data_IF_658129193794
#
_entry.id   IF_658129193794
#
_cell.length_a   1.000
_cell.length_b   1.000
_cell.length_c   1.000
_cell.angle_alpha   90.00
_cell.angle_beta   90.00
_cell.angle_gamma   90.00
#
_symmetry.space_group_name_H-M   'P 1'
#
loop_
_entity.id
_entity.type
_entity.pdbx_description
1 polymer ?
2 non-polymer ?
3 non-polymer ?
4 non-polymer ?
5 non-polymer ?
6 water ?
#
# COMPACT_ATOMS: atom_id res chain seq x y z
N UNK A 3 23.21 3.18 3.60
CA UNK A 3 23.10 2.59 4.93
C UNK A 3 21.69 2.04 5.24
N UNK A 4 20.62 2.80 4.98
CA UNK A 4 19.28 2.26 5.26
C UNK A 4 18.95 1.02 4.45
N UNK A 5 19.20 1.04 3.14
CA UNK A 5 18.92 -0.13 2.31
C UNK A 5 19.81 -1.31 2.69
N UNK A 6 21.10 -1.03 2.93
CA UNK A 6 22.02 -2.10 3.32
C UNK A 6 21.62 -2.70 4.65
N UNK A 7 21.21 -1.86 5.61
CA UNK A 7 20.77 -2.36 6.91
C UNK A 7 19.44 -3.10 6.78
N UNK A 8 18.54 -2.61 5.94
CA UNK A 8 17.24 -3.25 5.75
C UNK A 8 17.41 -4.66 5.18
N UNK A 9 18.37 -4.83 4.28
CA UNK A 9 18.59 -6.15 3.67
C UNK A 9 19.32 -7.10 4.60
N UNK A 10 20.18 -6.60 5.48
CA UNK A 10 20.80 -7.47 6.46
C UNK A 10 19.76 -8.01 7.45
N UNK A 11 18.85 -7.16 7.89
CA UNK A 11 17.80 -7.60 8.80
C UNK A 11 16.87 -8.59 8.11
N UNK A 12 16.72 -8.47 6.79
CA UNK A 12 15.95 -9.47 6.05
C UNK A 12 16.56 -10.85 6.22
N UNK A 13 17.88 -10.96 6.05
CA UNK A 13 18.55 -12.24 6.24
C UNK A 13 18.35 -12.75 7.66
N UNK A 14 18.37 -11.85 8.64
CA UNK A 14 18.16 -12.25 10.03
C UNK A 14 16.74 -12.76 10.25
N UNK A 15 15.76 -12.06 9.68
CA UNK A 15 14.36 -12.49 9.84
C UNK A 15 14.12 -13.80 9.12
N UNK A 16 14.60 -13.91 7.87
CA UNK A 16 14.41 -15.14 7.11
C UNK A 16 14.99 -16.33 7.84
N UNK A 17 16.22 -16.19 8.36
CA UNK A 17 16.89 -17.32 8.98
C UNK A 17 16.17 -17.75 10.25
N UNK A 18 15.66 -16.78 11.02
CA UNK A 18 14.87 -17.16 12.20
C UNK A 18 13.63 -17.94 11.81
N UNK A 19 12.87 -17.41 10.84
CA UNK A 19 11.62 -18.06 10.44
C UNK A 19 11.87 -19.46 9.92
N UNK A 20 12.90 -19.64 9.09
CA UNK A 20 13.17 -20.95 8.51
C UNK A 20 13.72 -21.91 9.53
N UNK A 21 14.59 -21.44 10.42
CA UNK A 21 15.07 -22.31 11.48
C UNK A 21 13.96 -22.64 12.47
N UNK A 22 13.07 -21.69 12.74
CA UNK A 22 11.91 -21.98 13.58
C UNK A 22 11.08 -23.12 13.01
N UNK A 23 10.86 -23.11 11.69
CA UNK A 23 10.11 -24.18 11.05
C UNK A 23 10.86 -25.51 11.16
N UNK A 24 12.19 -25.47 10.94
CA UNK A 24 12.99 -26.68 11.01
C UNK A 24 13.04 -27.24 12.43
N UNK A 25 13.20 -26.38 13.43
CA UNK A 25 13.45 -26.82 14.79
C UNK A 25 12.18 -26.96 15.63
N UNK A 26 11.15 -26.16 15.36
CA UNK A 26 9.94 -26.19 16.17
C UNK A 26 8.71 -26.69 15.43
N UNK A 27 8.73 -26.75 14.10
CA UNK A 27 7.56 -27.17 13.32
C UNK A 27 7.83 -28.43 12.52
N UNK A 28 8.97 -29.09 12.73
CA UNK A 28 9.26 -30.41 12.17
C UNK A 28 9.34 -30.37 10.64
N UNK A 29 9.80 -29.26 10.07
CA UNK A 29 9.84 -29.14 8.62
C UNK A 29 11.11 -29.74 8.06
N UNK A 30 10.96 -30.47 6.95
CA UNK A 30 12.04 -31.14 6.26
C UNK A 30 12.81 -30.14 5.39
N UNK A 31 14.11 -30.39 5.15
CA UNK A 31 14.91 -29.44 4.37
C UNK A 31 14.33 -29.07 3.02
N UNK A 32 13.80 -30.04 2.27
CA UNK A 32 13.23 -29.75 0.96
C UNK A 32 12.20 -28.64 1.04
N UNK A 33 11.29 -28.72 2.01
CA UNK A 33 10.27 -27.68 2.14
C UNK A 33 10.84 -26.39 2.69
N UNK A 34 11.89 -26.47 3.52
CA UNK A 34 12.52 -25.25 4.02
C UNK A 34 13.11 -24.45 2.86
N UNK A 35 13.84 -25.14 1.97
CA UNK A 35 14.39 -24.44 0.81
C UNK A 35 13.29 -24.00 -0.13
N UNK A 36 12.20 -24.77 -0.22
CA UNK A 36 11.05 -24.32 -1.00
C UNK A 36 10.48 -23.02 -0.44
N UNK A 37 10.40 -22.90 0.89
CA UNK A 37 9.87 -21.69 1.49
C UNK A 37 10.86 -20.54 1.43
N UNK A 38 12.16 -20.81 1.51
CA UNK A 38 13.14 -19.75 1.31
C UNK A 38 13.01 -19.13 -0.08
N UNK A 39 12.84 -19.97 -1.10
CA UNK A 39 12.69 -19.45 -2.46
C UNK A 39 11.39 -18.68 -2.61
N UNK A 40 10.30 -19.18 -2.02
CA UNK A 40 9.02 -18.47 -2.11
C UNK A 40 9.08 -17.13 -1.39
N UNK A 41 9.73 -17.09 -0.23
CA UNK A 41 9.84 -15.83 0.51
C UNK A 41 10.63 -14.80 -0.29
N UNK A 42 11.76 -15.21 -0.88
CA UNK A 42 12.54 -14.29 -1.70
C UNK A 42 11.75 -13.81 -2.90
N UNK A 43 11.01 -14.71 -3.55
CA UNK A 43 10.28 -14.36 -4.78
C UNK A 43 9.19 -13.35 -4.49
N UNK A 44 8.48 -13.50 -3.38
CA UNK A 44 7.33 -12.66 -3.11
C UNK A 44 7.68 -11.39 -2.34
N UNK A 45 8.75 -11.40 -1.54
CA UNK A 45 9.05 -10.29 -0.66
C UNK A 45 10.15 -9.37 -1.18
N UNK A 46 11.08 -9.90 -1.97
CA UNK A 46 12.16 -9.09 -2.54
C UNK A 46 11.84 -8.69 -3.98
N UNK A 47 12.54 -7.67 -4.44
CA UNK A 47 12.42 -7.21 -5.81
C UNK A 47 11.66 -5.92 -5.99
N UNK A 48 10.77 -5.58 -5.05
CA UNK A 48 10.05 -4.33 -5.13
C UNK A 48 10.94 -3.13 -4.81
N UNK A 49 10.33 -2.01 -4.45
CA UNK A 49 11.08 -0.81 -4.11
C UNK A 49 11.21 -0.59 -2.61
N UNK A 50 10.48 -1.35 -1.79
CA UNK A 50 10.55 -1.27 -0.34
C UNK A 50 10.20 0.13 0.17
N UNK A 51 9.29 0.81 -0.53
CA UNK A 51 8.90 2.17 -0.11
C UNK A 51 8.27 2.17 1.27
N UNK A 52 7.40 1.20 1.55
CA UNK A 52 6.76 1.15 2.86
C UNK A 52 7.76 0.81 3.95
N UNK A 53 8.62 -0.19 3.70
CA UNK A 53 9.52 -0.65 4.75
C UNK A 53 10.59 0.36 5.11
N UNK A 54 11.22 0.98 4.11
CA UNK A 54 12.25 1.97 4.37
C UNK A 54 11.70 3.21 5.07
N UNK A 55 10.39 3.46 4.97
CA UNK A 55 9.81 4.62 5.63
C UNK A 55 9.84 4.47 7.14
N UNK A 56 9.63 3.25 7.64
CA UNK A 56 9.73 3.01 9.07
C UNK A 56 11.13 3.37 9.57
N UNK A 57 12.14 3.03 8.78
CA UNK A 57 13.52 3.38 9.14
C UNK A 57 13.71 4.89 9.15
N UNK A 58 13.27 5.55 8.07
CA UNK A 58 13.46 6.99 7.96
C UNK A 58 12.73 7.75 9.06
N UNK A 59 11.57 7.27 9.49
CA UNK A 59 10.88 7.90 10.60
C UNK A 59 11.63 7.66 11.91
N UNK A 60 12.21 6.47 12.07
CA UNK A 60 12.88 6.14 13.32
C UNK A 60 14.16 6.93 13.49
N UNK A 61 14.94 7.10 12.43
CA UNK A 61 16.22 7.78 12.56
C UNK A 61 16.05 9.28 12.76
N UNK A 62 14.94 9.85 12.31
CA UNK A 62 14.69 11.27 12.53
C UNK A 62 14.21 11.56 13.95
N UNK A 63 13.66 10.57 14.64
CA UNK A 63 13.12 10.79 15.97
C UNK A 63 14.13 10.53 17.08
N UNK A 64 15.19 9.77 16.81
CA UNK A 64 16.28 9.66 17.77
C UNK A 64 17.29 10.80 17.63
N UNK A 65 17.09 11.69 16.66
CA UNK A 65 17.90 12.91 16.53
C UNK A 65 17.31 14.08 17.30
N UNK A 66 16.05 13.99 17.70
CA UNK A 66 15.41 15.00 18.54
C UNK A 66 14.24 14.40 19.29
N UNK A 67 14.51 13.72 20.39
CA UNK A 67 13.47 13.06 21.18
C UNK A 67 12.58 14.09 21.88
N UNK A 77 23.35 5.71 22.42
CA UNK A 77 24.08 4.48 22.68
C UNK A 77 23.34 3.23 22.26
N UNK A 78 22.88 2.45 23.23
CA UNK A 78 22.20 1.19 22.93
C UNK A 78 20.77 1.41 22.47
N UNK A 79 20.10 2.47 22.95
CA UNK A 79 18.74 2.75 22.49
C UNK A 79 18.70 3.04 21.00
N UNK A 80 19.78 3.58 20.44
CA UNK A 80 19.81 3.84 19.01
C UNK A 80 19.81 2.52 18.23
N UNK A 81 20.69 1.59 18.61
CA UNK A 81 20.83 0.35 17.85
C UNK A 81 19.54 -0.48 17.90
N UNK A 82 18.89 -0.53 19.07
CA UNK A 82 17.69 -1.34 19.21
C UNK A 82 16.53 -0.77 18.43
N UNK A 83 16.33 0.56 18.50
CA UNK A 83 15.21 1.18 17.81
C UNK A 83 15.34 1.02 16.29
N UNK A 84 16.54 1.21 15.76
CA UNK A 84 16.75 1.03 14.33
C UNK A 84 16.52 -0.40 13.89
N UNK A 85 16.93 -1.37 14.72
CA UNK A 85 16.65 -2.77 14.40
C UNK A 85 15.17 -3.08 14.51
N UNK A 86 14.50 -2.53 15.53
CA UNK A 86 13.06 -2.68 15.64
C UNK A 86 12.33 -2.10 14.44
N UNK A 87 12.78 -0.93 13.97
CA UNK A 87 12.19 -0.32 12.80
C UNK A 87 12.37 -1.21 11.57
N UNK A 88 13.50 -1.91 11.48
CA UNK A 88 13.75 -2.77 10.34
C UNK A 88 12.83 -3.98 10.35
N UNK A 89 12.53 -4.52 11.55
CA UNK A 89 11.57 -5.62 11.63
C UNK A 89 10.17 -5.13 11.25
N UNK A 90 9.78 -3.97 11.76
CA UNK A 90 8.47 -3.41 11.41
C UNK A 90 8.37 -3.13 9.91
N UNK A 91 9.46 -2.65 9.30
CA UNK A 91 9.47 -2.47 7.87
C UNK A 91 9.22 -3.76 7.10
N UNK A 92 9.81 -4.86 7.57
CA UNK A 92 9.60 -6.13 6.88
C UNK A 92 8.23 -6.71 7.16
N UNK A 93 7.61 -6.38 8.30
CA UNK A 93 6.22 -6.77 8.51
C UNK A 93 5.33 -6.21 7.41
N UNK A 94 5.49 -4.92 7.09
CA UNK A 94 4.67 -4.31 6.05
C UNK A 94 5.00 -4.88 4.68
N UNK A 95 6.28 -5.10 4.41
CA UNK A 95 6.68 -5.70 3.13
C UNK A 95 6.10 -7.10 2.98
N UNK A 96 6.17 -7.91 4.04
CA UNK A 96 5.54 -9.23 4.01
C UNK A 96 4.02 -9.10 3.87
N UNK A 97 3.44 -8.09 4.51
CA UNK A 97 2.01 -7.86 4.35
C UNK A 97 1.69 -7.50 2.90
N UNK A 98 2.51 -6.63 2.29
CA UNK A 98 2.31 -6.29 0.89
C UNK A 98 2.44 -7.51 0.00
N UNK A 99 3.45 -8.36 0.25
CA UNK A 99 3.60 -9.59 -0.51
C UNK A 99 2.37 -10.48 -0.35
N UNK A 100 1.81 -10.53 0.86
CA UNK A 100 0.59 -11.30 1.09
C UNK A 100 -0.56 -10.77 0.23
N UNK A 101 -0.71 -9.45 0.15
CA UNK A 101 -1.77 -8.86 -0.68
C UNK A 101 -1.54 -9.15 -2.15
N UNK A 102 -0.28 -9.12 -2.60
CA UNK A 102 0.00 -9.38 -4.02
C UNK A 102 -0.32 -10.83 -4.38
N UNK A 103 0.06 -11.77 -3.52
CA UNK A 103 -0.28 -13.17 -3.77
C UNK A 103 -1.78 -13.36 -3.83
N UNK A 104 -2.52 -12.71 -2.93
CA UNK A 104 -3.98 -12.79 -2.98
C UNK A 104 -4.51 -12.24 -4.30
N UNK A 105 -3.85 -11.24 -4.86
CA UNK A 105 -4.28 -10.70 -6.16
C UNK A 105 -3.98 -11.68 -7.28
N UNK A 106 -2.84 -12.38 -7.22
CA UNK A 106 -2.50 -13.33 -8.26
C UNK A 106 -3.51 -14.48 -8.34
N UNK A 107 -4.08 -14.87 -7.20
CA UNK A 107 -5.05 -15.96 -7.19
C UNK A 107 -6.31 -15.57 -7.94
N UNK A 108 -6.69 -14.29 -7.90
CA UNK A 108 -7.94 -13.87 -8.53
C UNK A 108 -7.85 -13.94 -10.05
N UNK A 109 -6.76 -13.42 -10.62
CA UNK A 109 -6.64 -13.32 -12.07
C UNK A 109 -6.09 -14.58 -12.72
N UNK A 110 -5.52 -15.50 -11.95
CA UNK A 110 -5.00 -16.73 -12.54
C UNK A 110 -6.10 -17.62 -13.11
N UNK A 111 -7.35 -17.40 -12.70
CA UNK A 111 -8.48 -18.14 -13.26
C UNK A 111 -9.78 -17.39 -13.03
N UNK A 123 -9.63 -32.89 -10.25
CA UNK A 123 -8.21 -32.94 -9.95
C UNK A 123 -7.75 -31.71 -9.16
N UNK A 124 -7.00 -31.94 -8.08
CA UNK A 124 -6.54 -30.83 -7.23
C UNK A 124 -5.41 -30.06 -7.88
N UNK A 125 -5.67 -28.80 -8.23
CA UNK A 125 -4.65 -27.95 -8.83
C UNK A 125 -3.65 -27.53 -7.76
N UNK A 126 -2.45 -28.12 -7.78
CA UNK A 126 -1.50 -27.91 -6.70
C UNK A 126 -0.88 -26.52 -6.73
N UNK A 127 -0.96 -25.81 -7.85
CA UNK A 127 -0.43 -24.45 -7.87
C UNK A 127 -1.36 -23.47 -7.18
N UNK A 128 -2.68 -23.64 -7.36
CA UNK A 128 -3.63 -22.79 -6.65
C UNK A 128 -3.63 -23.10 -5.16
N UNK A 129 -3.44 -24.37 -4.79
CA UNK A 129 -3.33 -24.73 -3.38
C UNK A 129 -2.10 -24.08 -2.76
N UNK A 130 -0.97 -24.10 -3.47
CA UNK A 130 0.25 -23.55 -2.92
C UNK A 130 0.21 -22.03 -2.87
N UNK A 131 -0.49 -21.40 -3.82
CA UNK A 131 -0.62 -19.95 -3.80
C UNK A 131 -1.43 -19.48 -2.60
N UNK A 132 -2.57 -20.12 -2.36
CA UNK A 132 -3.35 -19.85 -1.15
C UNK A 132 -2.51 -20.10 0.09
N UNK A 133 -1.77 -21.21 0.10
CA UNK A 133 -0.89 -21.48 1.24
C UNK A 133 0.17 -20.39 1.38
N UNK A 134 0.74 -19.93 0.28
CA UNK A 134 1.70 -18.82 0.32
C UNK A 134 1.08 -17.60 0.98
N UNK A 135 -0.15 -17.24 0.60
CA UNK A 135 -0.77 -16.06 1.15
C UNK A 135 -0.99 -16.17 2.66
N UNK A 136 -1.35 -17.36 3.13
CA UNK A 136 -1.51 -17.56 4.57
C UNK A 136 -0.19 -17.50 5.30
N UNK A 137 0.88 -18.05 4.69
CA UNK A 137 2.17 -18.05 5.36
C UNK A 137 2.76 -16.65 5.45
N UNK A 138 2.63 -15.86 4.39
CA UNK A 138 3.20 -14.51 4.40
C UNK A 138 2.56 -13.66 5.48
N UNK A 139 1.24 -13.75 5.64
CA UNK A 139 0.56 -13.02 6.70
C UNK A 139 1.01 -13.50 8.07
N UNK A 140 1.01 -14.83 8.28
CA UNK A 140 1.43 -15.37 9.56
C UNK A 140 2.86 -15.01 9.90
N UNK A 141 3.72 -14.88 8.90
CA UNK A 141 5.11 -14.51 9.16
C UNK A 141 5.23 -13.10 9.75
N UNK A 142 4.30 -12.20 9.40
CA UNK A 142 4.31 -10.88 10.02
C UNK A 142 4.08 -10.98 11.52
N UNK A 143 3.21 -11.91 11.94
CA UNK A 143 3.00 -12.12 13.37
C UNK A 143 4.20 -12.81 14.01
N UNK A 144 4.74 -13.84 13.36
CA UNK A 144 5.82 -14.61 13.96
C UNK A 144 7.07 -13.76 14.17
N UNK A 145 7.41 -12.91 13.21
CA UNK A 145 8.59 -12.06 13.38
C UNK A 145 8.33 -10.98 14.43
N UNK A 146 7.09 -10.51 14.56
CA UNK A 146 6.76 -9.55 15.60
C UNK A 146 6.80 -10.20 16.98
N UNK A 147 6.17 -11.37 17.12
CA UNK A 147 6.14 -12.06 18.40
C UNK A 147 7.53 -12.48 18.87
N UNK A 148 8.50 -12.60 17.97
CA UNK A 148 9.85 -12.99 18.34
C UNK A 148 10.72 -11.79 18.67
N UNK A 149 10.96 -10.92 17.68
CA UNK A 149 11.90 -9.82 17.87
C UNK A 149 11.39 -8.75 18.83
N UNK A 150 10.08 -8.70 19.08
CA UNK A 150 9.49 -7.72 19.98
C UNK A 150 8.94 -8.37 21.25
N UNK A 151 9.38 -9.59 21.57
CA UNK A 151 8.80 -10.34 22.68
C UNK A 151 8.92 -9.58 23.99
N UNK A 152 10.06 -8.90 24.21
CA UNK A 152 10.28 -8.13 25.42
C UNK A 152 9.97 -6.64 25.25
N UNK A 153 9.28 -6.27 24.18
CA UNK A 153 8.96 -4.85 24.07
C UNK A 153 7.60 -4.57 24.68
N UNK A 154 7.44 -3.42 25.35
CA UNK A 154 6.13 -3.07 25.90
C UNK A 154 5.09 -2.76 24.83
N UNK A 155 5.51 -2.40 23.62
CA UNK A 155 4.58 -2.03 22.57
C UNK A 155 4.10 -3.21 21.74
N UNK A 156 4.52 -4.43 22.07
CA UNK A 156 4.17 -5.58 21.23
C UNK A 156 2.67 -5.76 21.11
N UNK A 157 1.94 -5.58 22.20
CA UNK A 157 0.48 -5.74 22.15
C UNK A 157 -0.16 -4.61 21.33
N UNK A 158 0.30 -3.37 21.53
CA UNK A 158 -0.26 -2.27 20.75
C UNK A 158 0.12 -2.37 19.29
N UNK A 159 1.35 -2.83 19.02
CA UNK A 159 1.79 -3.00 17.64
C UNK A 159 0.93 -4.02 16.90
N UNK A 160 0.63 -5.14 17.54
CA UNK A 160 -0.19 -6.17 16.90
C UNK A 160 -1.60 -5.66 16.64
N UNK A 161 -2.17 -4.91 17.58
CA UNK A 161 -3.55 -4.45 17.43
C UNK A 161 -3.67 -3.41 16.32
N UNK A 162 -2.74 -2.45 16.27
CA UNK A 162 -2.76 -1.47 15.19
C UNK A 162 -2.49 -2.14 13.85
N UNK A 163 -1.58 -3.12 13.82
CA UNK A 163 -1.30 -3.85 12.60
C UNK A 163 -2.53 -4.62 12.13
N UNK A 164 -3.16 -5.36 13.04
CA UNK A 164 -4.34 -6.15 12.67
C UNK A 164 -5.48 -5.26 12.21
N UNK A 165 -5.65 -4.09 12.84
CA UNK A 165 -6.73 -3.19 12.47
C UNK A 165 -6.50 -2.60 11.09
N UNK A 166 -5.25 -2.23 10.78
CA UNK A 166 -4.93 -1.71 9.45
C UNK A 166 -5.12 -2.80 8.41
N UNK A 167 -4.75 -4.05 8.74
CA UNK A 167 -4.99 -5.15 7.82
C UNK A 167 -6.49 -5.35 7.57
N UNK A 168 -7.29 -5.25 8.63
CA UNK A 168 -8.74 -5.30 8.49
C UNK A 168 -9.24 -4.17 7.60
N UNK A 169 -8.71 -2.96 7.82
CA UNK A 169 -9.06 -1.81 7.01
C UNK A 169 -8.85 -2.09 5.52
N UNK A 170 -7.71 -2.70 5.18
CA UNK A 170 -7.40 -2.96 3.78
C UNK A 170 -8.37 -3.94 3.16
N UNK A 171 -8.76 -4.97 3.91
CA UNK A 171 -9.73 -5.93 3.39
C UNK A 171 -11.09 -5.28 3.18
N UNK A 172 -11.45 -4.32 4.04
CA UNK A 172 -12.70 -3.59 3.85
C UNK A 172 -12.63 -2.73 2.60
N UNK A 173 -11.49 -2.07 2.37
CA UNK A 173 -11.33 -1.26 1.18
C UNK A 173 -11.33 -2.10 -0.10
N UNK A 174 -10.80 -3.31 -0.02
CA UNK A 174 -10.88 -4.22 -1.17
C UNK A 174 -12.32 -4.54 -1.51
N UNK A 175 -13.17 -4.69 -0.50
CA UNK A 175 -14.60 -4.90 -0.76
C UNK A 175 -15.21 -3.69 -1.45
N UNK A 176 -14.89 -2.48 -0.96
CA UNK A 176 -15.40 -1.27 -1.60
C UNK A 176 -14.95 -1.18 -3.05
N UNK A 177 -13.71 -1.57 -3.33
CA UNK A 177 -13.18 -1.48 -4.69
C UNK A 177 -13.82 -2.52 -5.60
N UNK A 178 -13.77 -3.79 -5.19
CA UNK A 178 -14.19 -4.90 -6.03
C UNK A 178 -15.67 -4.79 -6.38
N UNK A 179 -16.48 -4.22 -5.50
CA UNK A 179 -17.92 -4.14 -5.70
C UNK A 179 -18.38 -2.73 -6.05
N UNK A 180 -17.50 -1.88 -6.59
CA UNK A 180 -17.89 -0.50 -6.84
C UNK A 180 -18.84 -0.35 -8.02
N UNK A 181 -19.04 -1.39 -8.82
CA UNK A 181 -19.89 -1.31 -10.01
C UNK A 181 -21.13 -2.21 -9.90
N UNK A 182 -21.43 -2.74 -8.73
CA UNK A 182 -22.56 -3.65 -8.59
C UNK A 182 -23.42 -3.31 -7.37
N UNK A 183 -24.35 -4.21 -7.04
CA UNK A 183 -25.12 -4.16 -5.80
C UNK A 183 -24.85 -5.46 -5.06
N UNK A 184 -24.06 -5.39 -3.99
CA UNK A 184 -23.66 -6.57 -3.23
C UNK A 184 -24.88 -7.35 -2.71
N UNK A 185 -25.11 -8.53 -3.27
CA UNK A 185 -26.27 -9.33 -2.89
C UNK A 185 -26.05 -10.04 -1.56
N UNK A 198 -23.30 -0.45 -13.19
CA UNK A 198 -23.81 0.47 -12.18
C UNK A 198 -22.79 1.59 -11.91
N UNK A 199 -23.27 2.83 -11.86
CA UNK A 199 -22.38 3.98 -11.69
C UNK A 199 -22.81 4.91 -10.55
N UNK A 200 -23.72 4.46 -9.67
CA UNK A 200 -24.17 5.32 -8.58
C UNK A 200 -23.03 5.63 -7.61
N UNK A 201 -22.12 4.68 -7.40
CA UNK A 201 -21.02 4.87 -6.47
C UNK A 201 -19.78 5.47 -7.14
N UNK A 202 -19.91 5.90 -8.40
CA UNK A 202 -18.81 6.58 -9.10
C UNK A 202 -18.87 8.06 -8.72
N UNK A 203 -18.38 8.35 -7.52
CA UNK A 203 -18.34 9.70 -6.99
C UNK A 203 -16.97 9.95 -6.38
N UNK A 204 -16.66 11.24 -6.20
CA UNK A 204 -15.35 11.63 -5.69
C UNK A 204 -15.18 11.22 -4.23
N UNK A 205 -16.24 11.31 -3.43
CA UNK A 205 -16.14 10.93 -2.03
C UNK A 205 -16.02 9.42 -1.87
N UNK A 206 -16.67 8.64 -2.75
CA UNK A 206 -16.52 7.20 -2.68
C UNK A 206 -15.15 6.76 -3.20
N UNK A 207 -14.65 7.44 -4.24
CA UNK A 207 -13.30 7.17 -4.71
C UNK A 207 -12.29 7.38 -3.59
N UNK A 208 -12.46 8.46 -2.82
CA UNK A 208 -11.59 8.69 -1.68
C UNK A 208 -11.78 7.62 -0.62
N UNK A 209 -13.01 7.16 -0.41
CA UNK A 209 -13.24 6.08 0.53
C UNK A 209 -12.49 4.82 0.10
N UNK A 210 -12.52 4.51 -1.20
CA UNK A 210 -11.79 3.35 -1.70
C UNK A 210 -10.29 3.53 -1.48
N UNK A 211 -9.75 4.67 -1.91
CA UNK A 211 -8.32 4.93 -1.72
C UNK A 211 -7.97 4.89 -0.24
N UNK A 212 -8.80 5.51 0.60
CA UNK A 212 -8.54 5.58 2.03
C UNK A 212 -8.31 4.18 2.62
N UNK A 213 -9.27 3.28 2.43
CA UNK A 213 -9.20 1.98 3.10
C UNK A 213 -8.34 1.00 2.32
N UNK A 214 -8.46 0.98 0.99
CA UNK A 214 -7.76 -0.04 0.20
C UNK A 214 -6.25 0.18 0.20
N UNK A 215 -5.79 1.43 0.32
CA UNK A 215 -4.39 1.71 0.05
C UNK A 215 -3.74 2.61 1.09
N UNK A 216 -4.36 3.76 1.38
CA UNK A 216 -3.69 4.80 2.16
C UNK A 216 -3.32 4.32 3.56
N UNK A 217 -4.21 3.55 4.20
CA UNK A 217 -3.99 3.21 5.60
C UNK A 217 -2.75 2.33 5.79
N UNK A 218 -2.54 1.34 4.91
CA UNK A 218 -1.41 0.44 5.09
C UNK A 218 -0.16 0.89 4.33
N UNK A 219 -0.32 1.71 3.29
CA UNK A 219 0.84 2.17 2.53
C UNK A 219 1.45 3.45 3.10
N UNK A 220 0.64 4.33 3.68
CA UNK A 220 1.12 5.62 4.13
C UNK A 220 0.96 5.83 5.64
N UNK A 221 -0.20 5.50 6.21
CA UNK A 221 -0.38 5.70 7.64
C UNK A 221 0.38 4.67 8.46
N UNK A 222 0.33 3.40 8.04
CA UNK A 222 0.94 2.34 8.85
C UNK A 222 2.45 2.48 9.00
N UNK A 223 3.24 2.73 7.95
CA UNK A 223 4.68 2.92 8.18
C UNK A 223 5.00 4.07 9.11
N UNK A 224 4.28 5.18 8.99
CA UNK A 224 4.51 6.32 9.87
C UNK A 224 4.21 5.96 11.32
N UNK A 225 3.06 5.35 11.56
CA UNK A 225 2.68 4.93 12.90
C UNK A 225 3.70 3.95 13.47
N UNK A 226 4.18 3.02 12.64
CA UNK A 226 5.12 2.02 13.12
C UNK A 226 6.46 2.64 13.48
N UNK A 227 6.91 3.63 12.69
CA UNK A 227 8.11 4.35 13.07
C UNK A 227 7.97 5.07 14.39
N UNK A 228 6.78 5.63 14.66
CA UNK A 228 6.53 6.27 15.94
C UNK A 228 6.54 5.28 17.08
N UNK A 229 6.01 4.08 16.85
CA UNK A 229 5.90 3.08 17.91
C UNK A 229 7.29 2.63 18.37
N UNK A 230 8.15 2.23 17.43
CA UNK A 230 9.48 1.78 17.80
C UNK A 230 10.34 2.93 18.32
N UNK A 231 9.99 4.17 18.00
CA UNK A 231 10.69 5.34 18.51
C UNK A 231 10.09 5.87 19.80
N UNK A 232 9.08 5.19 20.34
CA UNK A 232 8.47 5.53 21.62
C UNK A 232 7.86 6.93 21.61
N UNK A 233 7.43 7.40 20.44
CA UNK A 233 6.92 8.75 20.27
C UNK A 233 5.49 8.75 19.72
N UNK A 234 4.75 7.68 19.98
CA UNK A 234 3.37 7.61 19.49
C UNK A 234 2.48 8.71 20.07
N UNK A 235 2.36 8.88 21.39
CA UNK A 235 1.45 9.89 21.93
C UNK A 235 1.96 11.32 21.85
N UNK A 236 3.05 11.57 21.13
CA UNK A 236 3.65 12.89 21.04
C UNK A 236 3.30 13.62 19.75
N UNK A 237 2.54 13.00 18.85
CA UNK A 237 2.22 13.59 17.57
C UNK A 237 0.72 13.78 17.45
N UNK A 238 0.32 14.77 16.66
CA UNK A 238 -1.09 14.97 16.34
C UNK A 238 -1.49 13.91 15.32
N UNK A 239 -2.20 12.88 15.78
CA UNK A 239 -2.56 11.79 14.90
C UNK A 239 -3.59 12.21 13.85
N UNK A 240 -4.42 13.21 14.18
CA UNK A 240 -5.40 13.68 13.21
C UNK A 240 -4.75 14.24 11.96
N UNK A 241 -3.81 15.17 12.13
CA UNK A 241 -3.07 15.70 10.99
C UNK A 241 -2.25 14.60 10.33
N UNK A 242 -1.75 13.65 11.13
CA UNK A 242 -1.01 12.52 10.56
C UNK A 242 -1.93 11.66 9.70
N UNK A 243 -3.09 11.27 10.24
CA UNK A 243 -4.07 10.54 9.44
C UNK A 243 -4.45 11.33 8.20
N UNK A 244 -4.72 12.63 8.36
CA UNK A 244 -5.16 13.44 7.23
C UNK A 244 -4.10 13.50 6.15
N UNK A 245 -2.83 13.59 6.55
CA UNK A 245 -1.74 13.62 5.58
C UNK A 245 -1.64 12.30 4.82
N UNK A 246 -1.72 11.18 5.55
CA UNK A 246 -1.61 9.87 4.91
C UNK A 246 -2.72 9.66 3.88
N UNK A 247 -3.95 10.07 4.23
CA UNK A 247 -5.06 9.94 3.28
C UNK A 247 -4.85 10.83 2.06
N UNK A 248 -4.35 12.05 2.28
CA UNK A 248 -4.13 12.97 1.17
C UNK A 248 -3.01 12.47 0.26
N UNK A 249 -1.93 11.94 0.84
CA UNK A 249 -0.83 11.44 0.02
C UNK A 249 -1.22 10.18 -0.73
N UNK A 250 -2.07 9.33 -0.13
CA UNK A 250 -2.57 8.18 -0.85
C UNK A 250 -3.47 8.58 -2.00
N UNK A 251 -4.29 9.60 -1.80
CA UNK A 251 -5.14 10.11 -2.87
C UNK A 251 -4.31 10.66 -4.02
N UNK A 252 -3.29 11.48 -3.71
CA UNK A 252 -2.43 12.04 -4.75
C UNK A 252 -1.80 10.94 -5.59
N UNK A 253 -1.24 9.91 -4.94
CA UNK A 253 -0.55 8.87 -5.68
C UNK A 253 -1.49 7.91 -6.39
N UNK A 254 -2.74 7.80 -5.93
CA UNK A 254 -3.71 6.97 -6.64
C UNK A 254 -4.23 7.67 -7.88
N UNK A 255 -4.43 8.99 -7.81
CA UNK A 255 -4.85 9.74 -8.99
C UNK A 255 -3.79 9.66 -10.07
N UNK A 256 -2.53 9.90 -9.70
CA UNK A 256 -1.43 9.75 -10.65
C UNK A 256 -1.37 8.33 -11.20
N UNK A 257 -1.57 7.34 -10.34
CA UNK A 257 -1.57 5.95 -10.81
C UNK A 257 -2.70 5.71 -11.80
N UNK A 258 -3.88 6.28 -11.53
CA UNK A 258 -5.03 6.06 -12.41
C UNK A 258 -4.79 6.65 -13.79
N UNK A 259 -4.20 7.83 -13.86
CA UNK A 259 -3.93 8.45 -15.16
C UNK A 259 -2.89 7.66 -15.92
N UNK A 260 -1.83 7.22 -15.25
CA UNK A 260 -0.79 6.44 -15.91
C UNK A 260 -1.32 5.10 -16.39
N UNK A 261 -2.21 4.48 -15.60
CA UNK A 261 -2.80 3.21 -16.01
C UNK A 261 -3.48 3.32 -17.37
N UNK A 262 -3.99 4.50 -17.70
CA UNK A 262 -4.75 4.69 -18.93
C UNK A 262 -3.91 5.22 -20.08
N UNK A 263 -2.97 6.12 -19.81
CA UNK A 263 -2.24 6.82 -20.86
C UNK A 263 -0.79 6.37 -21.03
N UNK A 264 -0.15 5.92 -19.96
CA UNK A 264 1.23 5.45 -20.09
C UNK A 264 1.24 4.11 -20.83
N UNK A 265 1.96 3.99 -21.95
CA UNK A 265 1.99 2.73 -22.70
C UNK A 265 2.59 1.62 -21.85
N UNK A 266 2.28 0.35 -22.18
CA UNK A 266 2.66 -0.75 -21.27
C UNK A 266 4.16 -0.89 -21.03
N UNK A 267 4.98 -0.70 -22.07
CA UNK A 267 6.43 -0.85 -21.90
C UNK A 267 7.03 0.24 -21.04
N UNK A 268 6.31 1.32 -20.77
CA UNK A 268 6.77 2.38 -19.88
C UNK A 268 6.10 2.36 -18.52
N UNK A 269 4.85 1.88 -18.45
CA UNK A 269 4.17 1.77 -17.16
C UNK A 269 4.70 0.59 -16.35
N UNK A 270 5.16 -0.47 -17.02
CA UNK A 270 5.62 -1.67 -16.36
C UNK A 270 4.62 -2.81 -16.38
N UNK A 271 3.37 -2.53 -16.75
CA UNK A 271 2.32 -3.53 -16.82
C UNK A 271 1.39 -3.14 -17.96
N UNK A 272 0.25 -3.83 -18.05
CA UNK A 272 -0.80 -3.45 -18.97
C UNK A 272 -1.90 -2.75 -18.17
N UNK A 273 -2.19 -1.50 -18.52
CA UNK A 273 -3.26 -0.78 -17.86
C UNK A 273 -4.60 -1.39 -18.21
N UNK A 274 -5.38 -1.75 -17.20
CA UNK A 274 -6.61 -2.50 -17.40
C UNK A 274 -7.82 -1.92 -16.67
N UNK A 275 -7.73 -0.67 -16.18
CA UNK A 275 -8.83 -0.12 -15.38
C UNK A 275 -10.10 0.01 -16.20
N UNK A 276 -9.99 0.44 -17.46
CA UNK A 276 -11.17 0.62 -18.30
C UNK A 276 -11.87 -0.72 -18.51
N UNK A 277 -11.10 -1.76 -18.87
CA UNK A 277 -11.69 -3.08 -19.07
C UNK A 277 -12.31 -3.62 -17.79
N UNK A 278 -11.65 -3.41 -16.65
CA UNK A 278 -12.13 -3.91 -15.37
C UNK A 278 -13.19 -3.00 -14.75
N UNK A 279 -13.57 -1.93 -15.42
CA UNK A 279 -14.61 -1.02 -14.94
C UNK A 279 -14.30 -0.52 -13.54
N UNK A 280 -13.05 -0.14 -13.31
CA UNK A 280 -12.64 0.35 -12.00
C UNK A 280 -13.21 1.74 -11.77
N UNK A 281 -13.50 2.03 -10.50
CA UNK A 281 -13.91 3.37 -10.08
C UNK A 281 -12.64 4.22 -9.97
N UNK A 282 -12.14 4.64 -11.12
CA UNK A 282 -10.89 5.40 -11.18
C UNK A 282 -11.17 6.89 -11.16
N UNK A 283 -10.10 7.67 -10.95
CA UNK A 283 -10.25 9.12 -10.92
C UNK A 283 -10.72 9.64 -12.26
N UNK A 284 -10.27 9.03 -13.36
CA UNK A 284 -10.69 9.47 -14.68
C UNK A 284 -12.19 9.28 -14.87
N UNK A 285 -12.73 8.15 -14.42
CA UNK A 285 -14.14 7.86 -14.63
C UNK A 285 -15.04 8.82 -13.86
N UNK A 286 -14.73 9.04 -12.58
CA UNK A 286 -15.61 9.87 -11.75
C UNK A 286 -15.48 11.34 -12.13
N UNK A 287 -14.30 11.77 -12.58
CA UNK A 287 -14.15 13.15 -13.03
C UNK A 287 -14.83 13.36 -14.38
N UNK A 288 -14.77 12.35 -15.25
CA UNK A 288 -15.43 12.44 -16.55
C UNK A 288 -16.95 12.52 -16.38
N UNK A 289 -17.52 11.68 -15.52
CA UNK A 289 -18.97 11.64 -15.38
C UNK A 289 -19.54 12.96 -14.88
N UNK A 290 -18.73 13.75 -14.17
CA UNK A 290 -19.22 15.02 -13.65
C UNK A 290 -19.29 16.10 -14.73
N UNK A 291 -18.37 16.09 -15.70
CA UNK A 291 -18.29 17.14 -16.70
C UNK A 291 -18.71 16.70 -18.09
N UNK A 292 -19.16 15.46 -18.26
CA UNK A 292 -19.58 14.99 -19.57
C UNK A 292 -21.02 15.37 -19.85
N UNK A 293 -21.37 15.43 -21.13
CA UNK A 293 -22.74 15.66 -21.53
C UNK A 293 -23.54 14.37 -21.43
N UNK A 294 -24.87 14.50 -21.50
CA UNK A 294 -25.74 13.34 -21.34
C UNK A 294 -25.47 12.30 -22.44
N UNK A 295 -25.20 12.76 -23.66
CA UNK A 295 -24.92 11.82 -24.74
C UNK A 295 -23.52 11.22 -24.62
N UNK A 296 -22.57 11.97 -24.04
CA UNK A 296 -21.24 11.41 -23.79
C UNK A 296 -21.28 10.38 -22.66
N UNK A 297 -22.08 10.63 -21.63
CA UNK A 297 -22.25 9.65 -20.56
C UNK A 297 -22.80 8.34 -21.12
N UNK A 298 -23.79 8.44 -22.01
CA UNK A 298 -24.34 7.26 -22.65
C UNK A 298 -23.27 6.54 -23.47
N UNK A 299 -22.43 7.30 -24.17
CA UNK A 299 -21.34 6.69 -24.93
C UNK A 299 -20.30 6.07 -24.00
N UNK A 300 -20.07 6.70 -22.85
CA UNK A 300 -19.15 6.14 -21.87
C UNK A 300 -19.74 4.88 -21.24
N UNK A 301 -21.01 4.94 -20.83
CA UNK A 301 -21.64 3.78 -20.20
C UNK A 301 -21.73 2.61 -21.16
N UNK A 302 -21.89 2.88 -22.45
CA UNK A 302 -21.98 1.80 -23.43
C UNK A 302 -20.64 1.18 -23.76
N UNK A 303 -19.54 1.84 -23.42
CA UNK A 303 -18.20 1.36 -23.76
C UNK A 303 -17.36 0.98 -22.56
N UNK A 304 -17.76 1.36 -21.35
CA UNK A 304 -16.95 1.09 -20.18
C UNK A 304 -17.10 -0.35 -19.73
N UNK A 305 -16.00 -0.92 -19.22
CA UNK A 305 -16.03 -2.27 -18.70
C UNK A 305 -15.98 -3.37 -19.73
N UNK A 306 -15.53 -3.08 -20.95
CA UNK A 306 -15.44 -4.07 -22.01
C UNK A 306 -13.98 -4.36 -22.34
N UNK A 307 -13.74 -5.57 -22.83
CA UNK A 307 -12.42 -5.96 -23.26
C UNK A 307 -12.11 -5.64 -24.71
N UNK A 308 -13.11 -5.22 -25.48
CA UNK A 308 -12.89 -4.94 -26.89
C UNK A 308 -11.93 -3.78 -27.08
N UNK A 309 -11.10 -3.87 -28.12
CA UNK A 309 -10.05 -2.88 -28.33
C UNK A 309 -10.62 -1.50 -28.62
N UNK A 310 -11.71 -1.44 -29.40
CA UNK A 310 -12.24 -0.15 -29.82
C UNK A 310 -13.08 0.51 -28.75
N UNK A 311 -13.76 -0.27 -27.91
CA UNK A 311 -14.53 0.32 -26.82
C UNK A 311 -13.61 0.94 -25.77
N UNK A 312 -12.48 0.27 -25.47
CA UNK A 312 -11.49 0.85 -24.58
C UNK A 312 -10.93 2.14 -25.17
N UNK A 313 -10.62 2.12 -26.47
CA UNK A 313 -10.12 3.32 -27.13
C UNK A 313 -11.19 4.41 -27.20
N UNK A 314 -12.46 4.01 -27.30
CA UNK A 314 -13.53 5.00 -27.24
C UNK A 314 -13.55 5.69 -25.89
N UNK A 315 -13.28 4.96 -24.81
CA UNK A 315 -13.24 5.56 -23.48
C UNK A 315 -12.05 6.49 -23.35
N UNK A 316 -10.88 6.09 -23.86
CA UNK A 316 -9.71 6.96 -23.82
C UNK A 316 -9.96 8.23 -24.64
N UNK A 317 -10.65 8.09 -25.77
CA UNK A 317 -10.98 9.26 -26.59
C UNK A 317 -11.88 10.22 -25.82
N UNK A 318 -12.86 9.70 -25.08
CA UNK A 318 -13.72 10.55 -24.27
C UNK A 318 -12.91 11.27 -23.19
N UNK A 319 -11.99 10.56 -22.54
CA UNK A 319 -11.14 11.20 -21.54
C UNK A 319 -10.33 12.33 -22.14
N UNK A 320 -9.76 12.11 -23.33
CA UNK A 320 -8.96 13.14 -23.98
C UNK A 320 -9.81 14.36 -24.32
N UNK A 321 -10.97 14.15 -24.93
CA UNK A 321 -11.81 15.26 -25.37
C UNK A 321 -12.40 16.03 -24.20
N UNK A 322 -12.50 15.42 -23.02
CA UNK A 322 -12.97 16.13 -21.84
C UNK A 322 -11.86 16.92 -21.15
N UNK A 323 -10.64 16.89 -21.69
CA UNK A 323 -9.50 17.61 -21.12
C UNK A 323 -9.25 17.17 -19.68
N UNK A 324 -9.31 15.86 -19.45
CA UNK A 324 -9.13 15.35 -18.08
C UNK A 324 -7.69 15.52 -17.62
N UNK A 325 -6.72 15.29 -18.51
CA UNK A 325 -5.32 15.49 -18.16
C UNK A 325 -5.01 16.95 -17.87
N UNK A 326 -5.83 17.88 -18.36
CA UNK A 326 -5.73 19.25 -17.91
C UNK A 326 -6.22 19.42 -16.48
N UNK A 327 -7.32 18.74 -16.13
CA UNK A 327 -7.82 18.76 -14.76
C UNK A 327 -6.91 17.99 -13.82
N UNK A 328 -6.20 17.00 -14.33
CA UNK A 328 -5.31 16.20 -13.50
C UNK A 328 -4.23 17.05 -12.86
N UNK A 329 -3.65 17.98 -13.63
CA UNK A 329 -2.58 18.82 -13.10
C UNK A 329 -3.10 19.70 -11.98
N UNK A 330 -4.27 20.31 -12.18
CA UNK A 330 -4.82 21.19 -11.17
C UNK A 330 -5.22 20.41 -9.91
N UNK A 331 -5.84 19.24 -10.07
CA UNK A 331 -6.24 18.45 -8.92
C UNK A 331 -5.03 18.05 -8.09
N UNK A 332 -3.97 17.56 -8.74
CA UNK A 332 -2.76 17.20 -8.02
C UNK A 332 -2.14 18.41 -7.35
N UNK A 333 -2.12 19.56 -8.03
CA UNK A 333 -1.55 20.76 -7.44
C UNK A 333 -2.31 21.16 -6.19
N UNK A 334 -3.64 21.10 -6.23
CA UNK A 334 -4.43 21.43 -5.05
C UNK A 334 -4.16 20.45 -3.91
N UNK A 335 -4.07 19.15 -4.24
CA UNK A 335 -3.73 18.17 -3.21
C UNK A 335 -2.32 18.42 -2.68
N UNK A 336 -1.39 18.72 -3.58
CA UNK A 336 -0.02 19.03 -3.15
C UNK A 336 0.00 20.20 -2.20
N UNK A 337 -0.79 21.25 -2.48
CA UNK A 337 -0.84 22.40 -1.59
C UNK A 337 -1.38 22.01 -0.22
N UNK A 338 -2.41 21.17 -0.18
CA UNK A 338 -2.92 20.69 1.10
C UNK A 338 -1.87 19.84 1.82
N UNK A 339 -1.05 19.11 1.07
CA UNK A 339 0.02 18.32 1.67
C UNK A 339 1.17 19.23 2.11
N UNK A 340 1.62 20.11 1.22
CA UNK A 340 2.72 21.01 1.52
C UNK A 340 2.42 21.95 2.69
N UNK A 341 1.17 22.01 3.14
CA UNK A 341 0.78 22.87 4.26
C UNK A 341 0.35 22.10 5.50
N UNK A 342 -0.16 20.88 5.35
CA UNK A 342 -0.52 20.08 6.52
C UNK A 342 0.71 19.56 7.26
N UNK A 343 1.85 19.46 6.58
CA UNK A 343 3.08 19.08 7.25
C UNK A 343 3.49 20.14 8.26
N UNK A 344 3.08 21.39 8.04
CA UNK A 344 3.46 22.47 8.95
C UNK A 344 2.68 22.40 10.26
N UNK A 345 1.40 22.02 10.21
CA UNK A 345 0.64 21.83 11.44
C UNK A 345 1.25 20.75 12.31
N UNK A 346 1.98 19.80 11.71
CA UNK A 346 2.55 18.68 12.43
C UNK A 346 3.90 19.00 13.06
N UNK A 347 4.67 19.92 12.47
CA UNK A 347 5.99 20.22 13.01
C UNK A 347 5.94 21.15 14.22
N UNK A 348 4.82 21.83 14.44
CA UNK A 348 4.70 22.71 15.60
C UNK A 348 4.68 21.94 16.91
N UNK A 349 4.34 20.64 16.87
CA UNK A 349 4.41 19.77 18.03
C UNK A 349 5.33 18.58 17.82
N UNK A 350 5.73 18.28 16.59
CA UNK A 350 6.63 17.17 16.28
C UNK A 350 7.53 17.59 15.13
N UNK A 351 8.59 18.36 15.43
CA UNK A 351 9.43 18.86 14.34
C UNK A 351 10.20 17.77 13.61
N UNK A 352 10.72 16.78 14.33
CA UNK A 352 11.43 15.70 13.67
C UNK A 352 10.54 14.79 12.87
N UNK A 353 9.30 14.60 13.31
CA UNK A 353 8.37 13.76 12.57
C UNK A 353 8.08 14.34 11.20
N UNK A 354 7.72 15.63 11.16
CA UNK A 354 7.45 16.29 9.89
C UNK A 354 8.67 16.33 8.99
N UNK A 355 9.86 16.31 9.59
CA UNK A 355 11.11 16.21 8.85
C UNK A 355 11.42 14.78 8.42
N UNK A 356 10.49 13.85 8.63
CA UNK A 356 10.57 12.53 8.03
C UNK A 356 9.64 12.37 6.85
N UNK A 357 8.46 13.00 6.92
CA UNK A 357 7.57 13.09 5.76
C UNK A 357 8.09 14.10 4.74
N UNK A 358 9.28 14.68 4.96
CA UNK A 358 9.87 15.59 3.99
C UNK A 358 10.10 14.89 2.65
N UNK A 359 10.35 13.58 2.69
CA UNK A 359 10.63 12.80 1.49
C UNK A 359 9.36 12.33 0.80
N UNK A 360 8.20 12.80 1.24
CA UNK A 360 6.98 12.60 0.47
C UNK A 360 7.09 13.29 -0.89
N UNK A 361 7.84 14.38 -0.95
CA UNK A 361 8.14 15.06 -2.21
C UNK A 361 9.62 14.99 -2.57
N UNK A 362 10.43 14.35 -1.75
CA UNK A 362 11.77 13.95 -2.15
C UNK A 362 11.70 12.60 -2.82
N UNK A 363 10.48 12.20 -3.18
CA UNK A 363 10.17 10.91 -3.77
C UNK A 363 8.70 10.85 -4.15
N UNK A 364 8.39 11.00 -5.44
CA UNK A 364 7.01 10.94 -5.91
C UNK A 364 6.74 9.64 -6.65
#
# INVERSE_FOLDING_TARGET
GPMPMQMFMQVYDEIQMFLLEELELKFDMDPNRVRYLRKMMDTTCLGGKYNRGLTVIDVAESLLSLSPNNNGEEDDGARRKRVLHDACVCGWMIEFLQAHYLVEDDIMDNSVTRRGKPCWYRHPDVTVQCAINDGLLLKSWTHMMAMHFFADRPFLQDLLCRFNRVDYTTAVGQLYDVTSMFDSNKLDPDVSQPTTTDFAEFTLSNYKRIVKYKTAYYTYLLPLVMGLIVSEALPTVDMGVTEELAMLMGEYFQVQDDVMDCFTPPERLGKVGTDIQDAKCSWLAVTFLAKASSAQVAEFKANYGSGDSEKVATVRRLYEEADLQGDYVAYEAAVAEQVKELIEKLRLCSPGFAASVETLWGKTYKRQK
#
